data_IF_271164689958
#
_entry.id   IF_271164689958
#
_cell.length_a   1.000
_cell.length_b   1.000
_cell.length_c   1.000
_cell.angle_alpha   90.00
_cell.angle_beta   90.00
_cell.angle_gamma   90.00
#
_symmetry.space_group_name_H-M   'P 1'
#
loop_
_entity.id
_entity.type
_entity.pdbx_description
1 polymer ?
#
# COMPACT_ATOMS: atom_id res chain seq x y z
N UNK A 1 7.12 4.92 3.47
CA UNK A 1 7.92 3.33 4.16
C UNK A 1 7.69 2.11 3.94
N UNK A 2 8.39 1.36 3.24
CA UNK A 2 8.16 -0.46 2.65
C UNK A 2 8.21 -1.16 3.92
N UNK A 3 7.83 -2.33 4.60
CA UNK A 3 8.02 -2.91 5.23
C UNK A 3 7.81 -4.30 5.11
N UNK A 4 9.02 -5.06 4.11
CA UNK A 4 8.79 -6.26 3.18
C UNK A 4 8.82 -7.92 4.83
N UNK A 5 9.39 -7.88 6.15
CA UNK A 5 9.42 -8.92 6.63
C UNK A 5 7.97 -9.20 7.35
N UNK A 6 7.09 -8.38 7.40
CA UNK A 6 6.24 -8.74 8.60
C UNK A 6 4.81 -7.95 7.79
N UNK A 7 3.84 -8.57 7.94
CA UNK A 7 2.34 -8.26 7.38
C UNK A 7 1.57 -7.03 7.64
N UNK A 8 1.15 -6.53 6.97
CA UNK A 8 0.25 -5.45 7.06
C UNK A 8 -0.51 -5.63 8.41
N UNK A 9 -0.91 -6.29 8.43
CA UNK A 9 -1.84 -6.24 9.92
C UNK A 9 -0.84 -6.13 11.34
N UNK A 10 0.25 -7.24 11.21
CA UNK A 10 1.32 -6.73 12.48
C UNK A 10 1.50 -5.81 12.42
N UNK A 11 2.21 -4.79 11.40
CA UNK A 11 2.31 -3.92 11.30
C UNK A 11 1.47 -3.02 11.94
N UNK A 12 0.16 -2.92 11.81
CA UNK A 12 -0.82 -2.13 12.58
C UNK A 12 -0.72 -2.42 13.58
N UNK A 13 -0.77 -3.78 13.95
CA UNK A 13 -0.87 -4.11 15.98
C UNK A 13 0.37 -3.54 16.68
N UNK A 14 1.31 -3.32 15.80
CA UNK A 14 2.80 -3.07 16.38
C UNK A 14 2.52 -1.30 16.99
N UNK A 15 1.96 -0.99 15.15
CA UNK A 15 2.23 0.57 15.92
C UNK A 15 0.95 1.01 16.43
N UNK A 16 -0.20 0.52 17.06
CA UNK A 16 -0.88 0.18 17.79
C UNK A 16 -1.07 0.16 19.02
N UNK A 17 -0.21 -0.97 19.43
CA UNK A 17 0.76 -1.67 20.73
C UNK A 17 1.30 0.02 20.97
N UNK A 18 2.36 -0.16 20.49
CA UNK A 18 3.29 1.26 20.46
C UNK A 18 2.50 2.79 21.04
N UNK A 19 1.65 3.28 20.12
CA UNK A 19 0.79 4.70 20.62
C UNK A 19 0.03 4.27 21.50
N UNK A 20 -0.41 3.33 22.04
CA UNK A 20 -1.33 3.06 23.60
C UNK A 20 -0.27 2.84 24.68
N UNK A 21 1.04 2.22 24.42
CA UNK A 21 1.63 2.36 25.71
C UNK A 21 2.08 3.37 25.85
N UNK A 22 2.91 4.36 24.36
CA UNK A 22 3.44 5.52 24.78
C UNK A 22 2.64 6.54 25.33
N UNK A 23 1.27 6.76 24.97
CA UNK A 23 0.26 7.77 25.21
C UNK A 23 -0.22 7.75 26.54
N UNK A 24 -0.33 6.03 27.08
CA UNK A 24 -0.63 6.22 28.19
C UNK A 24 0.27 6.51 29.20
N UNK A 25 1.93 5.77 28.98
CA UNK A 25 2.90 6.62 29.95
C UNK A 25 2.85 7.81 30.15
N UNK A 26 2.69 8.78 28.64
CA UNK A 26 2.97 10.18 28.79
C UNK A 26 1.76 10.58 29.66
N UNK A 27 0.49 10.14 29.34
CA UNK A 27 -0.89 10.37 30.23
C UNK A 27 -0.44 10.63 31.69
N UNK A 28 0.67 9.21 32.16
CA UNK A 28 0.64 9.41 33.44
C UNK A 28 1.56 9.94 33.71
N UNK A 29 2.35 10.10 33.40
CA UNK A 29 3.76 11.04 33.20
C UNK A 29 3.19 12.45 33.76
N UNK A 30 2.45 13.34 32.45
CA UNK A 30 1.76 14.56 33.27
C UNK A 30 0.97 14.82 34.03
N UNK A 31 0.42 14.09 34.49
CA UNK A 31 -0.66 13.57 35.91
C UNK A 31 0.54 13.80 37.08
N UNK A 32 1.79 13.43 37.39
CA UNK A 32 2.78 13.56 38.29
C UNK A 32 3.64 14.72 38.14
N UNK A 33 3.95 15.25 37.24
CA UNK A 33 4.43 16.43 37.05
C UNK A 33 2.99 17.78 37.32
N UNK A 34 2.03 17.27 37.02
CA UNK A 34 0.87 18.57 37.04
C UNK A 34 0.82 18.73 39.05
N UNK A 35 0.97 17.32 39.46
CA UNK A 35 0.53 16.88 40.60
C UNK A 35 1.69 17.50 41.23
N UNK A 36 2.90 17.57 41.07
CA UNK A 36 4.45 17.73 41.82
C UNK A 36 4.49 19.37 41.52
N UNK A 37 3.77 20.05 40.46
CA UNK A 37 3.81 21.24 40.54
C UNK A 37 3.04 21.94 41.51
N UNK A 38 1.83 21.15 42.04
CA UNK A 38 0.50 21.36 42.97
C UNK A 38 0.95 21.68 43.72
N UNK A 39 1.93 20.25 44.60
CA UNK A 39 2.75 20.78 45.86
C UNK A 39 3.59 21.55 45.98
N UNK A 40 4.28 21.84 44.81
CA UNK A 40 5.44 22.62 44.62
C UNK A 40 4.93 24.14 45.19
N UNK A 41 3.92 24.57 44.89
CA UNK A 41 2.94 25.84 44.90
C UNK A 41 2.78 26.10 46.15
N UNK A 42 1.96 25.14 47.20
CA UNK A 42 1.53 24.67 48.02
C UNK A 42 2.72 24.93 48.92
N UNK A 43 3.84 24.04 48.94
CA UNK A 43 5.21 24.78 49.71
C UNK A 43 5.64 26.01 49.35
N UNK A 44 5.50 27.23 48.46
CA UNK A 44 5.62 28.32 48.26
C UNK A 44 4.36 29.19 48.45
N UNK A 45 3.59 28.76 49.81
CA UNK A 45 2.67 29.31 50.19
C UNK A 45 1.43 29.64 49.63
N UNK A 46 1.29 29.00 48.38
CA UNK A 46 -0.07 29.43 47.19
C UNK A 46 -1.24 28.60 47.82
N UNK A 47 -2.19 28.92 47.80
CA UNK A 47 -3.80 28.14 47.88
C UNK A 47 -3.87 27.52 46.14
N UNK A 48 -3.96 26.10 46.04
CA UNK A 48 -4.94 25.84 45.05
C UNK A 48 -6.12 25.64 45.23
N UNK A 49 -6.81 25.81 43.63
CA UNK A 49 -8.42 25.18 43.93
C UNK A 49 -8.57 23.76 44.06
N UNK A 50 -9.46 23.39 44.80
CA UNK A 50 -9.99 21.90 44.67
C UNK A 50 -10.32 21.22 43.47
N UNK A 51 -10.67 21.94 42.45
CA UNK A 51 -10.74 21.52 40.80
C UNK A 51 -9.67 21.02 40.49
N UNK A 52 -8.31 21.75 40.97
CA UNK A 52 -7.10 21.44 40.46
C UNK A 52 -6.25 20.59 41.38
N UNK A 53 -6.58 19.87 42.12
CA UNK A 53 -6.48 18.70 42.75
C UNK A 53 -6.78 17.37 42.36
N UNK A 54 -8.07 17.82 41.75
CA UNK A 54 -8.66 16.44 40.99
C UNK A 54 -7.39 16.27 39.83
N UNK A 55 -6.62 15.54 39.71
CA UNK A 55 -6.02 15.37 38.49
C UNK A 55 -5.56 13.46 38.10
N UNK A 56 -6.72 12.53 38.17
CA UNK A 56 -7.21 11.62 38.14
C UNK A 56 -7.86 10.89 37.40
N UNK A 57 -7.96 12.16 36.35
CA UNK A 57 -9.63 11.76 35.29
C UNK A 57 -8.70 11.68 33.75
N UNK A 58 -9.59 10.58 33.32
CA UNK A 58 -9.16 9.81 31.85
C UNK A 58 -9.79 9.58 31.11
N UNK A 59 -9.60 9.90 29.95
CA UNK A 59 -10.02 9.93 28.93
C UNK A 59 -11.81 11.01 28.85
N UNK A 60 -12.90 10.31 28.74
CA UNK A 60 -14.13 10.15 28.93
C UNK A 60 -14.31 11.33 29.69
N UNK A 61 -13.94 10.86 31.42
CA UNK A 61 -14.49 10.76 32.50
C UNK A 61 -13.41 12.69 32.49
N UNK A 62 -12.45 12.58 31.84
CA UNK A 62 -11.95 14.05 32.08
C UNK A 62 -12.98 15.54 31.02
N UNK A 63 -14.09 14.80 30.40
CA UNK A 63 -14.76 15.44 29.50
C UNK A 63 -16.14 16.02 30.35
N UNK A 64 -16.68 15.06 30.78
CA UNK A 64 -18.03 14.70 32.03
C UNK A 64 -17.87 15.56 33.01
N UNK A 65 -16.32 15.50 33.91
CA UNK A 65 -16.27 15.91 34.91
C UNK A 65 -16.28 17.63 34.55
N UNK A 66 -15.29 17.99 33.54
CA UNK A 66 -15.71 19.39 33.11
C UNK A 66 -16.91 19.90 33.26
N UNK A 67 -17.71 19.22 32.32
CA UNK A 67 -19.26 19.63 32.27
C UNK A 67 -20.13 19.61 33.77
N UNK A 68 -19.92 18.62 34.62
CA UNK A 68 -20.12 18.39 35.57
C UNK A 68 -19.83 19.43 36.60
N UNK A 69 -18.82 19.90 36.93
CA UNK A 69 -17.88 20.98 37.82
C UNK A 69 -18.06 22.18 37.36
N UNK A 70 -18.13 22.27 36.11
CA UNK A 70 -18.20 23.66 35.04
C UNK A 70 -16.91 24.51 35.54
N UNK A 71 -15.86 23.91 35.57
CA UNK A 71 -14.31 23.92 35.55
C UNK A 71 -13.92 23.14 34.91
N UNK A 72 -12.23 23.50 34.62
CA UNK A 72 -11.60 22.87 33.93
C UNK A 72 -10.41 22.07 35.07
N UNK A 73 -10.77 20.56 35.19
CA UNK A 73 -9.55 19.79 36.15
C UNK A 73 -8.33 20.04 35.46
N UNK A 74 -7.34 19.96 36.54
CA UNK A 74 -6.35 20.52 36.30
C UNK A 74 -5.66 21.74 35.95
N UNK A 75 -6.53 22.96 35.43
CA UNK A 75 -6.35 24.07 34.88
C UNK A 75 -6.31 23.71 33.49
N UNK A 76 -6.41 25.07 32.37
CA UNK A 76 -6.40 24.80 31.16
C UNK A 76 -5.55 24.05 30.88
N UNK A 77 -4.08 24.62 30.94
CA UNK A 77 -3.17 23.84 30.80
C UNK A 77 -2.75 22.25 30.24
N UNK A 78 -3.48 21.89 31.59
CA UNK A 78 -3.57 20.19 32.03
C UNK A 78 -4.55 19.60 31.32
N UNK A 79 -5.63 20.28 31.61
CA UNK A 79 -6.85 19.75 30.54
C UNK A 79 -6.61 19.66 29.04
N UNK A 80 -6.21 21.24 28.17
CA UNK A 80 -5.94 21.04 27.34
C UNK A 80 -5.05 19.87 26.78
N UNK A 81 -3.63 19.65 27.39
CA UNK A 81 -2.32 18.67 27.03
C UNK A 81 -3.27 17.53 27.42
N UNK A 82 -3.88 17.09 28.13
CA UNK A 82 -4.82 15.48 28.35
C UNK A 82 -5.70 15.65 27.19
N UNK A 83 -6.75 16.27 27.25
CA UNK A 83 -7.13 16.43 25.99
C UNK A 83 -6.58 15.98 24.73
N UNK A 84 -5.47 16.76 24.09
CA UNK A 84 -4.40 16.55 23.07
C UNK A 84 -4.04 15.42 23.03
N UNK A 85 -3.96 14.77 24.11
CA UNK A 85 -3.12 12.86 24.00
C UNK A 85 -4.39 12.05 23.88
N UNK A 86 -5.80 12.37 24.10
CA UNK A 86 -6.49 11.57 24.46
C UNK A 86 -7.13 11.67 22.90
N UNK A 87 -7.31 12.76 21.96
CA UNK A 87 -7.76 13.10 20.79
C UNK A 87 -6.85 12.35 20.16
N UNK A 88 -5.26 12.29 20.15
CA UNK A 88 -4.43 12.11 19.53
C UNK A 88 -4.00 10.62 19.41
N UNK A 89 -4.40 9.77 20.87
CA UNK A 89 -4.62 8.11 20.71
C UNK A 89 -5.31 7.77 20.09
N UNK A 90 -6.74 8.60 19.83
CA UNK A 90 -8.23 7.97 18.85
C UNK A 90 -7.12 8.13 17.39
N UNK A 91 -6.82 9.78 16.89
CA UNK A 91 -6.66 9.45 15.55
C UNK A 91 -5.40 8.85 14.96
N UNK A 92 -4.49 8.45 16.07
CA UNK A 92 -3.50 7.72 15.96
C UNK A 92 -4.05 5.85 15.49
N UNK A 93 -5.10 5.88 16.28
CA UNK A 93 -5.44 4.34 15.94
C UNK A 93 -6.65 4.73 14.90
N UNK A 94 -7.15 5.39 14.30
CA UNK A 94 -7.69 5.56 13.50
C UNK A 94 -7.09 5.39 12.07
N UNK A 95 -5.63 6.20 12.49
CA UNK A 95 -4.73 6.40 11.15
C UNK A 95 -4.03 5.39 11.14
N UNK A 96 -3.97 4.69 11.37
CA UNK A 96 -2.95 3.38 11.65
C UNK A 96 -3.67 2.09 11.14
N UNK A 97 -5.17 2.20 11.11
CA UNK A 97 -6.16 1.42 10.33
C UNK A 97 -6.43 1.84 9.29
N UNK A 98 -6.27 2.83 8.59
CA UNK A 98 -6.69 3.99 7.28
C UNK A 98 -5.55 3.50 6.62
N UNK A 99 -4.27 3.83 7.16
CA UNK A 99 -3.06 4.56 6.05
C UNK A 99 -2.08 3.04 6.21
N UNK A 100 -1.96 2.56 7.20
CA UNK A 100 -0.99 1.42 6.58
C UNK A 100 -1.87 0.23 5.70
N UNK A 101 -1.26 0.30 4.60
CA UNK A 101 -1.91 -0.46 3.31
C UNK A 101 -1.43 -1.49 2.79
N UNK A 102 -2.01 -2.48 2.28
CA UNK A 102 -0.69 -3.65 1.55
C UNK A 102 -0.74 -2.76 0.16
N UNK A 103 0.74 -2.73 -0.25
CA UNK A 103 1.13 -2.34 -1.22
C UNK A 103 1.75 -3.63 -2.20
N UNK A 104 1.68 -3.82 -3.40
CA UNK A 104 2.34 -5.17 -4.32
C UNK A 104 3.79 -4.57 -4.23
N UNK A 105 4.37 -5.41 -4.28
CA UNK A 105 5.86 -4.85 -4.48
C UNK A 105 6.45 -5.86 -5.00
N UNK A 106 7.38 -5.78 -6.50
CA UNK A 106 8.47 -6.73 -7.08
C UNK A 106 9.25 -7.64 -5.79
N UNK A 107 9.35 -8.82 -6.02
CA UNK A 107 10.04 -9.80 -5.07
C UNK A 107 10.26 -11.14 -6.27
N UNK A 108 10.92 -11.92 -5.06
CA UNK A 108 10.87 -12.85 -5.92
C UNK A 108 10.27 -14.32 -4.61
N UNK A 109 10.01 -14.98 -5.65
CA UNK A 109 9.23 -15.87 -5.23
C UNK A 109 9.95 -17.10 -5.47
N UNK A 110 9.83 -18.38 -4.97
CA UNK A 110 9.47 -20.06 -5.02
C UNK A 110 9.37 -20.31 -6.48
N UNK A 111 9.91 -20.70 -7.35
CA UNK A 111 9.34 -21.44 -8.88
C UNK A 111 8.43 -22.70 -8.69
N UNK A 112 9.19 -24.16 -7.55
CA UNK A 112 9.07 -25.02 -8.05
C UNK A 112 9.01 -25.70 -9.16
N UNK A 113 7.94 -25.73 -9.92
CA UNK A 113 7.68 -26.42 -11.29
C UNK A 113 6.92 -25.43 -12.10
N UNK A 114 7.19 -25.74 -13.72
CA UNK A 114 6.70 -25.01 -14.70
C UNK A 114 7.30 -24.95 -16.25
N UNK A 115 7.10 -23.96 -16.79
CA UNK A 115 8.01 -24.19 -17.80
C UNK A 115 9.52 -23.60 -18.07
N UNK A 116 10.59 -24.17 -18.10
CA UNK A 116 11.85 -23.97 -17.93
C UNK A 116 12.22 -23.62 -19.37
N UNK A 117 12.80 -22.15 -19.61
CA UNK A 117 13.01 -22.24 -21.32
C UNK A 117 14.78 -22.89 -21.09
N UNK A 118 14.88 -23.57 -22.67
CA UNK A 118 16.04 -23.84 -22.75
C UNK A 118 16.48 -23.55 -24.43
N UNK A 119 17.40 -23.17 -24.51
CA UNK A 119 17.55 -22.51 -26.04
C UNK A 119 18.76 -23.39 -26.08
N UNK A 120 18.00 -23.65 -27.76
CA UNK A 120 18.28 -24.92 -28.27
C UNK A 120 17.89 -25.98 -28.17
N UNK A 121 16.75 -26.20 -27.32
CA UNK A 121 15.65 -27.37 -27.13
C UNK A 121 14.52 -27.24 -28.49
N UNK A 122 14.67 -28.44 -29.37
CA UNK A 122 13.87 -28.57 -30.85
C UNK A 122 12.67 -28.40 -30.84
N UNK A 123 12.28 -28.25 -30.69
CA UNK A 123 10.38 -27.84 -30.66
C UNK A 123 10.08 -26.95 -31.70
N UNK A 124 10.55 -27.84 -33.11
CA UNK A 124 10.80 -26.27 -34.35
C UNK A 124 9.37 -25.93 -34.48
N UNK A 125 8.06 -26.44 -34.10
CA UNK A 125 6.88 -25.98 -34.49
C UNK A 125 6.04 -25.91 -32.96
N UNK A 126 5.91 -24.59 -32.26
CA UNK A 126 5.71 -24.41 -31.24
C UNK A 126 3.74 -24.75 -31.16
N UNK A 127 3.06 -25.64 -30.60
CA UNK A 127 1.44 -26.02 -30.80
C UNK A 127 0.71 -24.32 -30.55
N UNK A 128 0.08 -23.98 -30.91
CA UNK A 128 -1.00 -22.85 -30.72
C UNK A 128 -2.03 -23.12 -29.83
N UNK A 129 -1.84 -24.03 -29.47
CA UNK A 129 -3.48 -24.80 -28.03
C UNK A 129 -2.17 -25.27 -27.29
N UNK A 130 -3.36 -26.12 -26.30
CA UNK A 130 -2.91 -26.69 -24.87
C UNK A 130 -2.17 -25.80 -23.95
N UNK A 131 -1.89 -26.12 -22.70
CA UNK A 131 -2.01 -25.53 -21.27
C UNK A 131 -0.20 -24.57 -21.58
N UNK A 132 0.46 -25.31 -21.77
CA UNK A 132 1.78 -24.28 -21.77
C UNK A 132 1.70 -23.17 -22.60
N UNK A 133 0.40 -22.63 -23.78
CA UNK A 133 0.34 -21.90 -24.67
C UNK A 133 -0.58 -20.83 -23.55
N UNK A 134 -1.74 -21.68 -22.64
CA UNK A 134 -2.14 -20.69 -21.91
C UNK A 134 -1.68 -20.28 -20.65
N UNK A 135 -0.53 -21.37 -20.07
CA UNK A 135 0.55 -20.32 -19.03
C UNK A 135 1.02 -19.45 -19.60
N UNK A 136 2.01 -19.45 -20.45
CA UNK A 136 3.02 -18.20 -20.97
C UNK A 136 1.75 -17.26 -21.48
N UNK A 137 1.24 -17.28 -22.41
CA UNK A 137 0.38 -16.39 -22.85
C UNK A 137 -0.45 -15.45 -21.46
N UNK A 138 -0.99 -16.29 -20.93
CA UNK A 138 -1.26 -15.10 -19.29
C UNK A 138 -0.39 -14.82 -18.61
N UNK A 139 0.94 -15.24 -18.44
CA UNK A 139 1.65 -14.83 -17.50
C UNK A 139 2.56 -13.40 -18.36
N UNK A 140 2.37 -13.45 -20.22
CA UNK A 140 2.56 -12.22 -20.24
C UNK A 140 1.76 -11.03 -20.21
N UNK A 141 -0.07 -11.31 -20.13
CA UNK A 141 -0.76 -10.74 -20.01
C UNK A 141 -0.43 -10.21 -18.21
N UNK A 142 -0.29 -10.92 -17.69
CA UNK A 142 -0.29 -10.50 -16.02
C UNK A 142 0.77 -10.01 -16.24
N UNK A 143 1.84 -10.09 -16.54
CA UNK A 143 3.23 -8.66 -16.53
C UNK A 143 2.76 -7.51 -16.62
N UNK A 144 1.76 -7.60 -18.01
CA UNK A 144 1.81 -6.30 -18.39
C UNK A 144 0.41 -5.48 -17.55
N UNK A 145 -0.35 -6.42 -17.13
CA UNK A 145 -1.32 -5.76 -16.41
C UNK A 145 -1.04 -5.04 -15.04
N UNK A 146 0.47 -5.52 -14.46
CA UNK A 146 1.08 -5.36 -13.21
C UNK A 146 2.12 -4.32 -13.37
N UNK A 147 1.67 -3.80 -14.64
CA UNK A 147 3.21 -2.86 -14.85
C UNK A 147 4.45 -3.28 -14.87
N UNK A 148 4.84 -4.91 -15.12
CA UNK A 148 6.10 -5.20 -15.01
C UNK A 148 6.09 -5.22 -17.12
N UNK A 149 7.78 -5.74 -16.95
CA UNK A 149 7.76 -5.59 -18.53
C UNK A 149 7.51 -7.26 -19.26
N UNK A 150 7.22 -7.22 -19.87
CA UNK A 150 7.25 -8.32 -20.71
C UNK A 150 8.39 -8.94 -21.95
N UNK A 151 8.27 -10.35 -22.14
CA UNK A 151 9.19 -11.18 -23.36
C UNK A 151 9.50 -12.51 -23.09
N UNK A 152 10.65 -13.07 -23.24
CA UNK A 152 10.44 -14.17 -23.67
C UNK A 152 11.63 -14.73 -22.25
N UNK A 153 11.23 -15.12 -21.29
CA UNK A 153 11.19 -15.41 -19.57
C UNK A 153 12.07 -16.68 -19.53
N UNK A 154 13.26 -16.95 -18.71
CA UNK A 154 14.02 -18.40 -18.53
C UNK A 154 13.24 -18.95 -17.92
N UNK A 155 11.90 -18.66 -17.42
CA UNK A 155 11.08 -20.04 -16.53
C UNK A 155 9.96 -18.85 -15.82
N UNK A 156 8.97 -19.56 -16.39
CA UNK A 156 7.53 -19.55 -15.27
C UNK A 156 6.69 -20.43 -14.91
N UNK A 157 5.65 -20.20 -14.12
CA UNK A 157 4.77 -21.22 -13.78
C UNK A 157 3.40 -20.86 -13.83
N UNK A 158 2.29 -21.26 -13.03
CA UNK A 158 1.25 -20.78 -13.47
C UNK A 158 0.81 -19.69 -12.05
N UNK A 159 1.76 -19.09 -11.49
CA UNK A 159 1.42 -17.86 -10.51
C UNK A 159 0.86 -16.87 -11.02
N UNK A 160 0.04 -16.02 -9.96
CA UNK A 160 -1.37 -15.02 -10.93
C UNK A 160 -0.64 -13.74 -10.63
N UNK A 161 0.49 -13.89 -9.81
CA UNK A 161 1.27 -12.56 -9.07
C UNK A 161 2.94 -12.62 -10.44
N UNK A 162 2.67 -13.11 -11.34
CA UNK A 162 4.05 -13.00 -12.11
C UNK A 162 4.30 -11.61 -12.53
N UNK A 163 5.44 -11.41 -12.25
CA UNK A 163 6.02 -9.97 -12.49
C UNK A 163 7.56 -10.11 -12.18
N UNK A 164 8.13 -10.27 -14.06
CA UNK A 164 9.94 -10.79 -13.99
C UNK A 164 10.52 -9.77 -13.93
N UNK A 165 11.71 -9.67 -13.10
CA UNK A 165 12.44 -9.18 -13.04
C UNK A 165 13.58 -9.01 -14.08
N UNK A 166 13.93 -8.39 -14.45
CA UNK A 166 15.14 -8.03 -15.62
C UNK A 166 16.19 -9.30 -16.12
N UNK A 167 16.64 -9.93 -14.73
CA UNK A 167 17.47 -10.96 -14.58
C UNK A 167 16.55 -12.16 -15.59
N UNK A 168 15.15 -12.45 -15.35
CA UNK A 168 14.49 -13.46 -15.52
C UNK A 168 13.58 -13.46 -17.44
N UNK A 169 13.98 -12.42 -17.83
CA UNK A 169 13.93 -11.81 -19.14
C UNK A 169 15.49 -12.34 -20.09
N UNK A 170 15.13 -13.07 -21.07
CA UNK A 170 16.45 -13.34 -21.99
C UNK A 170 16.30 -12.91 -23.03
N UNK A 171 15.05 -11.71 -23.18
CA UNK A 171 15.10 -11.14 -24.53
C UNK A 171 13.58 -10.68 -24.67
N UNK A 172 13.21 -9.98 -25.34
CA UNK A 172 12.11 -9.78 -26.41
C UNK A 172 12.28 -9.72 -27.90
N UNK A 173 10.83 -10.32 -28.60
CA UNK A 173 10.06 -9.43 -29.63
C UNK A 173 9.91 -7.79 -29.56
N UNK A 174 10.02 -6.94 -30.62
CA UNK A 174 10.05 -6.05 -30.52
C UNK A 174 9.39 -4.99 -32.00
N UNK A 175 7.86 -4.98 -31.90
CA UNK A 175 6.98 -4.58 -33.13
C UNK A 175 6.66 -2.81 -33.08
N UNK A 176 6.97 -2.42 -34.10
CA UNK A 176 6.98 -1.20 -34.46
C UNK A 176 5.89 -0.95 -35.54
N UNK A 177 5.39 0.06 -35.55
CA UNK A 177 3.93 0.29 -36.67
C UNK A 177 5.22 1.19 -38.09
N UNK A 178 5.07 0.70 -39.14
CA UNK A 178 6.11 1.05 -39.77
C UNK A 178 5.66 2.88 -40.23
N UNK A 179 6.70 3.56 -39.68
CA UNK A 179 6.94 4.89 -40.00
C UNK A 179 5.62 5.98 -39.68
N UNK A 180 5.23 6.33 -38.72
CA UNK A 180 3.49 7.04 -38.86
C UNK A 180 2.79 6.41 -40.08
N UNK A 181 2.62 5.90 -40.76
CA UNK A 181 2.21 5.72 -42.16
C UNK A 181 0.36 5.70 -41.77
N UNK A 182 -0.40 6.53 -42.33
CA UNK A 182 -1.50 6.44 -42.55
C UNK A 182 -1.87 5.14 -42.63
N UNK A 183 -2.53 4.17 -42.08
CA UNK A 183 -3.24 2.93 -42.69
C UNK A 183 -3.81 2.61 -44.42
N UNK A 184 -2.90 1.61 -44.63
CA UNK A 184 -3.33 1.55 -45.88
C UNK A 184 -4.90 1.31 -46.51
N UNK A 185 -5.15 2.17 -47.18
CA UNK A 185 -6.64 1.76 -47.80
C UNK A 185 -6.77 1.52 -49.34
N UNK A 186 -7.98 0.33 -49.06
CA UNK A 186 -8.36 -0.85 -49.73
C UNK A 186 -9.49 -0.18 -50.03
N UNK A 187 -10.10 -0.13 -51.37
CA UNK A 187 -11.80 -0.39 -51.28
C UNK A 187 -12.71 -1.98 -50.71
N UNK A 188 -13.97 -1.12 -50.69
CA UNK A 188 -14.87 -2.50 -49.80
C UNK A 188 -14.91 -3.27 -50.21
N UNK A 189 -14.51 -4.43 -50.44
CA UNK A 189 -15.08 -5.66 -51.26
C UNK A 189 -13.64 -6.19 -51.87
N UNK A 190 -12.24 -5.42 -51.97
CA UNK A 190 -10.87 -6.01 -52.07
C UNK A 190 -10.78 -7.00 -51.87
N UNK A 191 -10.83 -8.11 -52.65
CA UNK A 191 -9.85 -9.51 -52.36
C UNK A 191 -8.96 -9.21 -51.52
N UNK A 192 -8.98 -10.37 -50.50
CA UNK A 192 -7.20 -10.16 -49.38
C UNK A 192 -6.03 -10.53 -50.27
N UNK A 193 -6.26 -11.68 -51.44
CA UNK A 193 -5.37 -12.22 -52.45
C UNK A 193 -4.48 -10.67 -52.69
N UNK A 194 -5.55 -9.82 -53.25
CA UNK A 194 -5.15 -8.98 -54.37
C UNK A 194 -4.28 -7.65 -53.19
N UNK A 195 -5.16 -7.45 -51.97
CA UNK A 195 -4.48 -6.46 -50.92
C UNK A 195 -3.07 -7.06 -50.69
N UNK A 196 -3.16 -8.47 -50.27
CA UNK A 196 -1.39 -9.37 -49.99
C UNK A 196 -0.41 -8.60 -51.13
N UNK A 197 -0.74 -8.61 -51.99
CA UNK A 197 0.19 -8.75 -53.33
C UNK A 197 0.43 -7.39 -53.54
N UNK A 198 -0.67 -6.24 -53.16
CA UNK A 198 -0.32 -4.68 -53.49
C UNK A 198 0.85 -4.65 -51.85
N UNK A 199 0.66 -5.27 -50.86
CA UNK A 199 1.69 -4.85 -49.96
C UNK A 199 2.67 -5.83 -50.22
N UNK A 200 2.99 -6.83 -50.32
CA UNK A 200 4.36 -7.35 -51.15
C UNK A 200 5.21 -6.60 -51.99
N UNK A 201 4.46 -6.10 -52.58
CA UNK A 201 4.82 -4.80 -53.97
C UNK A 201 5.41 -3.56 -53.20
N UNK A 202 4.63 -3.04 -52.71
CA UNK A 202 5.52 -2.17 -51.55
C UNK A 202 6.57 -2.40 -50.57
N UNK A 203 6.89 -3.77 -50.14
CA UNK A 203 7.47 -4.07 -49.59
C UNK A 203 6.86 -3.99 -47.65
N UNK A 204 6.19 -3.90 -47.78
CA UNK A 204 5.19 -3.71 -46.38
C UNK A 204 4.99 -5.03 -45.42
N UNK A 205 5.13 -6.45 -46.36
CA UNK A 205 4.68 -7.50 -46.17
C UNK A 205 6.30 -8.42 -47.02
N UNK A 206 6.78 -9.77 -46.30
CA UNK A 206 7.34 -10.70 -47.56
C UNK A 206 6.17 -11.30 -48.26
N UNK A 207 7.49 -12.18 -49.16
CA UNK A 207 6.86 -12.81 -50.07
C UNK A 207 6.06 -14.32 -50.14
N UNK A 208 6.30 -14.16 -48.65
CA UNK A 208 5.87 -15.75 -48.08
C UNK A 208 4.58 -15.68 -46.99
N UNK A 209 3.73 -14.63 -46.89
CA UNK A 209 2.88 -14.39 -45.88
C UNK A 209 1.63 -15.01 -46.22
N UNK A 210 1.17 -14.99 -44.94
CA UNK A 210 -0.14 -15.78 -44.57
C UNK A 210 -1.24 -14.76 -44.34
N UNK A 211 -2.44 -15.13 -44.50
CA UNK A 211 -3.27 -14.44 -44.63
C UNK A 211 -4.33 -15.31 -43.79
N UNK A 212 -5.16 -14.31 -43.23
CA UNK A 212 -6.34 -14.76 -42.13
C UNK A 212 -7.39 -14.23 -42.39
N UNK A 213 -8.34 -14.44 -42.66
CA UNK A 213 -9.82 -13.44 -42.60
C UNK A 213 -11.05 -13.75 -42.20
N UNK A 214 -11.69 -13.25 -41.39
CA UNK A 214 -13.59 -13.30 -41.51
C UNK A 214 -14.12 -12.76 -42.15
N UNK A 215 -15.02 -13.02 -42.45
CA UNK A 215 -16.28 -12.57 -43.57
C UNK A 215 -17.62 -12.36 -43.38
N UNK A 216 -18.09 -11.55 -43.54
CA UNK A 216 -19.59 -11.15 -42.76
C UNK A 216 -20.44 -12.47 -44.42
N UNK A 217 -21.74 -12.56 -44.07
CA UNK A 217 -22.53 -13.26 -44.70
C UNK A 217 -22.97 -12.28 -46.67
N UNK A 218 -22.19 -11.41 -46.77
CA UNK A 218 -22.58 -10.59 -47.72
C UNK A 218 -21.20 -10.84 -48.69
N UNK A 219 -20.23 -11.36 -48.06
CA UNK A 219 -18.95 -11.83 -48.27
C UNK A 219 -17.74 -10.34 -48.27
N UNK A 220 -18.36 -9.54 -47.95
CA UNK A 220 -17.25 -8.72 -47.46
C UNK A 220 -16.50 -9.17 -46.12
N UNK A 221 -15.10 -8.22 -46.07
CA UNK A 221 -14.02 -8.78 -45.19
C UNK A 221 -14.56 -7.78 -43.73
N UNK A 222 -14.78 -8.94 -42.33
CA UNK A 222 -14.77 -8.39 -41.39
C UNK A 222 -13.80 -7.79 -40.76
N UNK A 223 -12.80 -8.95 -40.72
CA UNK A 223 -11.09 -8.71 -39.96
C UNK A 223 -10.33 -9.64 -41.35
N UNK A 224 -9.17 -8.97 -40.85
CA UNK A 224 -8.09 -8.88 -41.82
C UNK A 224 -6.89 -8.98 -41.08
N UNK A 225 -6.18 -10.07 -41.13
CA UNK A 225 -4.87 -10.18 -40.88
C UNK A 225 -3.98 -10.45 -41.83
N UNK A 226 -2.35 -10.20 -42.10
CA UNK A 226 -1.63 -10.71 -42.99
C UNK A 226 -0.40 -10.69 -42.01
N UNK A 227 0.21 -11.96 -42.32
CA UNK A 227 1.41 -11.69 -41.83
C UNK A 227 2.71 -12.83 -42.28
N UNK A 228 4.02 -12.17 -42.11
CA UNK A 228 5.11 -12.80 -42.97
C UNK A 228 6.19 -12.73 -42.28
N UNK A 229 7.31 -13.96 -42.53
CA UNK A 229 8.87 -13.97 -42.29
C UNK A 229 9.95 -13.78 -43.04
N UNK A 230 10.97 -12.94 -42.66
CA UNK A 230 12.11 -12.34 -43.34
C UNK A 230 12.79 -14.01 -43.75
N UNK A 231 12.65 -15.03 -42.98
CA UNK A 231 13.13 -16.10 -43.27
C UNK A 231 13.00 -17.35 -45.01
N UNK A 232 13.66 -17.37 -45.81
CA UNK A 232 13.99 -17.70 -46.88
C UNK A 232 13.03 -18.90 -46.84
N UNK A 233 13.19 -20.20 -46.10
CA UNK A 233 13.08 -21.29 -45.84
C UNK A 233 12.61 -21.29 -44.22
N UNK A 234 12.31 -22.26 -43.95
CA UNK A 234 11.42 -22.60 -42.32
C UNK A 234 12.40 -22.29 -41.19
N UNK A 235 13.78 -22.93 -41.53
CA UNK A 235 14.72 -22.56 -40.36
C UNK A 235 16.23 -22.53 -41.72
N UNK A 236 16.79 -21.25 -41.62
CA UNK A 236 17.97 -21.21 -42.17
C UNK A 236 19.08 -21.17 -41.09
N UNK A 237 18.65 -20.77 -40.26
CA UNK A 237 20.05 -21.19 -39.10
C UNK A 237 19.91 -19.22 -38.67
N UNK A 238 19.51 -18.82 -39.37
CA UNK A 238 19.41 -17.43 -39.26
C UNK A 238 18.34 -16.44 -38.73
N UNK A 239 18.88 -15.43 -37.90
CA UNK A 239 17.64 -14.85 -37.41
C UNK A 239 16.54 -14.14 -38.20
N UNK A 240 15.26 -14.32 -38.01
CA UNK A 240 14.35 -14.08 -39.21
C UNK A 240 13.68 -12.65 -38.27
N UNK A 241 12.68 -11.66 -39.11
CA UNK A 241 11.31 -10.90 -38.62
C UNK A 241 10.48 -11.26 -39.32
N UNK A 242 9.39 -10.60 -38.85
CA UNK A 242 8.28 -10.27 -39.13
C UNK A 242 8.14 -9.14 -39.52
N UNK A 243 6.87 -9.45 -40.84
CA UNK A 243 6.50 -8.02 -41.09
C UNK A 243 4.69 -8.76 -40.86
N UNK A 244 3.93 -7.85 -40.71
CA UNK A 244 2.53 -8.04 -40.44
C UNK A 244 1.57 -6.71 -40.74
N UNK A 245 0.39 -7.18 -40.71
CA UNK A 245 -0.07 -6.09 -41.56
C UNK A 245 -1.90 -6.15 -40.44
N UNK A 246 -2.68 -5.42 -39.74
CA UNK A 246 -3.96 -5.89 -39.43
C UNK A 246 -4.66 -4.68 -39.36
N UNK A 247 -6.19 -5.37 -40.04
CA UNK A 247 -7.18 -4.46 -40.36
C UNK A 247 -7.70 -3.52 -39.04
N UNK A 248 -8.19 -2.33 -39.50
CA UNK A 248 -8.48 -1.43 -38.14
C UNK A 248 -10.05 -1.35 -38.65
N UNK A 249 -10.05 -1.43 -39.21
CA UNK A 249 -11.97 -1.41 -39.74
C UNK A 249 -12.46 -2.09 -39.14
N UNK A 250 -13.69 -2.04 -39.18
CA UNK A 250 -14.51 -3.78 -39.01
C UNK A 250 -16.35 -3.68 -39.62
N UNK A 251 -16.80 -2.75 -39.91
CA UNK A 251 -17.89 -2.52 -41.19
C UNK A 251 -17.80 -2.79 -42.41
N UNK A 252 -18.92 -4.07 -43.31
CA UNK A 252 -18.81 -4.60 -44.16
C UNK A 252 -18.75 -3.13 -45.38
N UNK A 253 -19.38 -2.54 -45.22
CA UNK A 253 -19.48 -1.07 -46.61
C UNK A 253 -18.04 -0.72 -46.45
N UNK A 254 -17.33 -0.31 -45.00
CA UNK A 254 -16.08 1.12 -45.09
C UNK A 254 -15.08 0.07 -45.65
N UNK A 255 -14.16 1.04 -46.34
CA UNK A 255 -12.73 0.61 -47.07
C UNK A 255 -12.04 0.21 -45.73
N UNK A 256 -11.01 -1.08 -46.16
CA UNK A 256 -10.20 -1.71 -45.70
C UNK A 256 -8.50 -1.16 -45.36
N UNK A 257 -9.11 -0.66 -44.07
CA UNK A 257 -7.55 0.01 -43.54
C UNK A 257 -6.75 -0.98 -42.68
N UNK A 258 -5.57 -1.66 -43.52
CA UNK A 258 -4.06 -1.72 -42.73
C UNK A 258 -3.14 -1.31 -41.98
N UNK A 259 -2.99 -1.60 -40.78
CA UNK A 259 -1.59 -0.67 -40.34
C UNK A 259 -0.15 -1.31 -40.34
N UNK A 260 0.89 -1.76 -40.99
CA UNK A 260 1.19 -2.42 -41.30
C UNK A 260 2.76 -2.29 -40.01
N UNK A 261 3.08 -3.39 -39.66
CA UNK A 261 3.86 -3.36 -38.64
C UNK A 261 5.35 -4.29 -38.81
N UNK A 262 6.21 -3.77 -38.40
CA UNK A 262 7.24 -4.61 -38.56
C UNK A 262 7.80 -5.22 -37.36
N UNK A 263 8.29 -6.51 -36.79
CA UNK A 263 8.98 -6.97 -35.89
C UNK A 263 10.25 -7.55 -35.74
N UNK A 264 11.05 -7.34 -35.07
CA UNK A 264 12.70 -7.77 -34.62
C UNK A 264 12.81 -8.39 -33.30
N UNK A 265 13.94 -9.46 -33.18
CA UNK A 265 14.15 -10.19 -31.79
C UNK A 265 15.15 -9.55 -31.44
N UNK A 266 15.48 -9.17 -30.36
CA UNK A 266 16.62 -8.61 -29.28
C UNK A 266 16.46 -9.55 -28.05
N UNK A 267 16.91 -10.82 -28.08
CA UNK A 267 17.14 -11.96 -27.42
C UNK A 267 17.98 -13.03 -27.39
N UNK A 268 19.39 -12.41 -26.91
CA UNK A 268 20.72 -13.43 -27.12
C UNK A 268 20.36 -14.31 -26.33
N UNK A 269 19.84 -14.19 -25.19
CA UNK A 269 19.45 -15.94 -24.56
C UNK A 269 18.26 -16.73 -24.71
N UNK A 270 17.97 -16.62 -26.65
CA UNK A 270 16.93 -17.43 -27.06
C UNK A 270 17.09 -17.56 -28.39
N UNK A 271 18.35 -17.00 -28.46
CA UNK A 271 18.84 -16.98 -30.07
C UNK A 271 18.52 -18.17 -31.12
N UNK A 272 19.03 -19.37 -30.58
CA UNK A 272 19.16 -20.38 -30.83
C UNK A 272 18.07 -21.41 -31.33
N UNK A 273 16.93 -21.08 -30.41
CA UNK A 273 15.58 -21.26 -30.37
C UNK A 273 14.86 -20.75 -31.35
N UNK A 274 14.91 -19.64 -31.04
CA UNK A 274 14.65 -18.26 -32.66
C UNK A 274 14.97 -18.75 -33.89
N UNK A 275 16.14 -19.07 -34.25
CA UNK A 275 16.93 -19.66 -35.36
C UNK A 275 16.36 -21.05 -35.62
N UNK A 276 16.06 -21.91 -34.87
CA UNK A 276 15.85 -23.37 -34.97
C UNK A 276 13.88 -23.63 -35.28
N UNK A 277 13.62 -22.68 -35.08
CA UNK A 277 11.96 -22.08 -35.18
C UNK A 277 11.33 -22.87 -37.13
N UNK A 278 10.63 -23.44 -37.38
CA UNK A 278 10.14 -23.27 -38.39
C UNK A 278 9.13 -22.28 -38.85
N UNK A 279 9.93 -20.81 -38.77
CA UNK A 279 9.05 -19.47 -38.80
C UNK A 279 7.64 -19.42 -39.43
N UNK A 280 8.12 -20.21 -41.31
CA UNK A 280 7.12 -20.04 -42.03
C UNK A 280 5.64 -20.67 -41.37
N UNK A 281 6.12 -22.00 -41.53
CA UNK A 281 4.96 -23.21 -41.01
C UNK A 281 4.17 -22.86 -39.51
N UNK A 282 5.27 -22.41 -38.74
CA UNK A 282 4.56 -21.76 -37.82
C UNK A 282 3.77 -20.79 -37.50
N UNK A 283 4.40 -19.57 -38.34
CA UNK A 283 3.32 -18.36 -38.73
C UNK A 283 2.21 -18.80 -39.60
N UNK A 284 1.96 -19.78 -40.11
CA UNK A 284 1.09 -20.27 -40.72
C UNK A 284 -0.05 -20.97 -39.88
N UNK A 285 0.24 -21.72 -38.80
CA UNK A 285 -0.68 -22.45 -37.99
C UNK A 285 -1.16 -21.43 -36.87
N UNK A 286 -0.20 -20.33 -36.53
CA UNK A 286 -1.16 -19.64 -35.66
C UNK A 286 -1.39 -18.34 -36.22
N UNK A 287 -1.72 -18.74 -37.60
CA UNK A 287 -2.57 -17.77 -37.99
C UNK A 287 -4.14 -16.92 -37.66
N UNK A 288 -4.61 -17.80 -37.14
CA UNK A 288 -5.81 -17.93 -36.64
C UNK A 288 -5.76 -17.52 -35.27
N UNK A 289 -4.68 -17.80 -34.03
CA UNK A 289 -4.53 -17.27 -32.94
C UNK A 289 -4.18 -15.43 -32.87
N UNK A 290 -3.62 -15.50 -34.09
CA UNK A 290 -2.70 -14.00 -34.29
C UNK A 290 -4.07 -13.16 -34.24
N UNK A 291 -4.83 -13.40 -35.60
CA UNK A 291 -5.95 -12.95 -35.87
C UNK A 291 -6.88 -12.82 -34.53
N UNK A 292 -7.22 -13.97 -33.82
CA UNK A 292 -8.33 -13.66 -32.17
C UNK A 292 -7.73 -12.53 -31.45
N UNK A 293 -6.32 -12.44 -31.31
CA UNK A 293 -5.30 -11.96 -30.46
C UNK A 293 -5.80 -10.48 -31.11
N UNK A 294 -6.25 -9.79 -31.95
CA UNK A 294 -6.02 -8.69 -32.76
C UNK A 294 -7.67 -7.93 -32.08
N UNK A 295 -8.48 -8.85 -31.92
CA UNK A 295 -10.00 -8.23 -32.21
C UNK A 295 -10.97 -8.59 -31.05
N UNK A 296 -11.84 -7.86 -30.49
CA UNK A 296 -12.64 -8.00 -29.06
C UNK A 296 -13.79 -9.10 -29.43
N UNK A 297 -14.10 -9.92 -30.91
CA UNK A 297 -14.90 -10.54 -31.40
C UNK A 297 -15.57 -9.97 -32.74
N UNK A 298 -16.19 -10.77 -33.63
CA UNK A 298 -16.62 -9.90 -34.94
C UNK A 298 -17.41 -8.65 -34.41
N UNK A 299 -17.43 -7.96 -35.53
CA UNK A 299 -17.67 -6.62 -35.74
C UNK A 299 -17.29 -5.94 -34.73
N UNK A 300 -15.87 -5.56 -34.18
CA UNK A 300 -15.19 -5.15 -33.12
C UNK A 300 -13.76 -4.34 -34.24
N UNK A 301 -13.45 -2.87 -34.17
CA UNK A 301 -12.10 -2.75 -34.44
C UNK A 301 -11.10 -3.34 -33.94
N UNK A 302 -9.31 -3.49 -34.31
CA UNK A 302 -8.71 -3.84 -34.10
C UNK A 302 -8.47 -3.46 -32.20
N UNK A 303 -7.58 -3.91 -31.59
CA UNK A 303 -7.48 -3.82 -29.97
C UNK A 303 -6.22 -2.39 -30.15
N UNK A 304 -6.22 -1.37 -29.15
CA UNK A 304 -5.37 -0.21 -29.29
C UNK A 304 -4.22 -0.58 -29.33
N UNK A 305 -2.82 -2.03 -28.74
CA UNK A 305 -1.99 -1.83 -28.89
C UNK A 305 -1.67 -2.91 -29.38
N UNK A 306 -1.47 -3.53 -30.59
CA UNK A 306 -1.35 -4.01 -31.47
C UNK A 306 0.16 -4.31 -31.89
N UNK A 307 0.73 -3.37 -31.87
CA UNK A 307 2.29 -4.00 -31.41
C UNK A 307 3.00 -4.93 -30.56
N UNK A 308 1.60 -4.23 -29.38
CA UNK A 308 2.69 -4.83 -27.80
C UNK A 308 1.53 -6.24 -27.84
N UNK A 309 0.62 -6.49 -28.43
CA UNK A 309 -0.01 -7.71 -28.42
C UNK A 309 0.57 -8.77 -29.43
N UNK A 310 1.13 -8.41 -31.09
CA UNK A 310 2.03 -9.15 -32.13
C UNK A 310 3.40 -9.20 -31.13
N UNK A 311 4.14 -8.65 -30.37
CA UNK A 311 5.22 -9.01 -29.39
C UNK A 311 4.88 -9.84 -28.20
N UNK A 312 3.97 -9.95 -27.97
CA UNK A 312 3.53 -10.88 -27.00
C UNK A 312 3.11 -12.21 -27.67
N UNK A 313 2.71 -12.17 -28.51
CA UNK A 313 2.28 -13.71 -29.28
C UNK A 313 3.79 -14.45 -29.71
N UNK A 314 4.62 -13.70 -30.33
CA UNK A 314 5.92 -14.00 -31.02
C UNK A 314 6.81 -14.44 -30.06
N UNK A 315 6.50 -13.47 -28.28
CA UNK A 315 7.36 -13.50 -27.32
C UNK A 315 6.65 -15.60 -26.78
N UNK A 316 5.73 -15.41 -26.81
CA UNK A 316 4.81 -16.94 -26.47
C UNK A 316 5.44 -17.95 -27.44
N UNK A 317 5.50 -18.08 -28.61
CA UNK A 317 6.09 -18.96 -29.58
C UNK A 317 7.00 -19.19 -29.27
N UNK A 318 8.19 -18.26 -28.74
CA UNK A 318 9.38 -18.94 -29.01
C UNK A 318 9.50 -19.45 -27.55
N UNK A 319 8.84 -19.16 -26.71
CA UNK A 319 8.56 -19.69 -24.93
C UNK A 319 8.24 -21.20 -25.25
N UNK A 320 7.30 -21.26 -25.71
CA UNK A 320 6.46 -22.58 -26.26
C UNK A 320 7.81 -23.35 -26.36
N UNK A 321 8.14 -22.77 -27.65
CA UNK A 321 9.15 -23.93 -28.72
C UNK A 321 10.42 -24.24 -27.76
N UNK A 322 11.21 -22.97 -27.17
CA UNK A 322 12.05 -23.52 -26.02
C UNK A 322 11.83 -23.85 -24.95
N UNK A 323 10.57 -23.96 -24.17
CA UNK A 323 10.13 -24.51 -23.11
C UNK A 323 9.58 -26.29 -23.71
N UNK A 324 10.22 -26.51 -24.86
CA UNK A 324 9.89 -28.15 -25.46
C UNK A 324 8.35 -28.47 -25.03
N UNK A 325 7.51 -27.07 -24.95
CA UNK A 325 6.02 -27.37 -24.79
C UNK A 325 5.47 -28.27 -23.38
N UNK A 326 6.24 -27.81 -22.49
CA UNK A 326 6.57 -29.10 -20.95
C UNK A 326 6.43 -28.13 -19.87
N UNK A 327 5.46 -28.28 -19.13
CA UNK A 327 5.28 -27.40 -17.99
C UNK A 327 5.60 -28.04 -16.39
N UNK A 328 5.93 -29.40 -16.61
CA UNK A 328 6.91 -29.92 -15.29
C UNK A 328 7.92 -29.84 -15.03
N UNK A 329 8.68 -28.99 -15.49
CA UNK A 329 10.15 -28.69 -15.67
C UNK A 329 10.36 -27.95 -14.62
N UNK A 330 11.72 -28.43 -14.01
CA UNK A 330 12.46 -27.72 -12.67
C UNK A 330 13.62 -27.36 -13.33
N UNK A 331 14.30 -25.87 -12.44
CA UNK A 331 15.47 -25.57 -13.21
C UNK A 331 16.65 -26.72 -12.54
N UNK A 332 17.77 -26.98 -13.46
CA UNK A 332 18.86 -28.05 -13.39
C UNK A 332 19.27 -27.26 -12.03
N UNK A 333 20.08 -28.97 -11.46
CA UNK A 333 20.81 -28.79 -10.19
C UNK A 333 21.93 -27.00 -10.37
N UNK A 334 22.02 -25.82 -9.73
CA UNK A 334 22.83 -24.77 -9.31
C UNK A 334 22.18 -24.20 -10.11
N UNK A 335 21.12 -24.11 -10.81
CA UNK A 335 20.46 -22.69 -11.47
C UNK A 335 19.19 -22.20 -10.71
N UNK A 336 18.86 -21.11 -10.74
CA UNK A 336 17.93 -20.03 -9.81
C UNK A 336 16.79 -20.55 -9.63
N UNK A 337 16.17 -21.25 -8.34
CA UNK A 337 14.88 -21.67 -8.12
C UNK A 337 14.16 -20.95 -8.00
N UNK A 338 14.19 -19.43 -8.34
CA UNK A 338 13.16 -18.40 -8.13
C UNK A 338 13.01 -17.28 -9.16
N UNK A 339 11.89 -16.87 -9.05
CA UNK A 339 11.16 -16.11 -10.01
C UNK A 339 10.82 -14.92 -9.77
N UNK A 340 10.58 -13.89 -10.44
CA UNK A 340 10.34 -12.52 -9.94
C UNK A 340 8.56 -12.73 -9.99
N UNK A 341 8.52 -11.94 -8.99
CA UNK A 341 6.62 -12.31 -8.53
C UNK A 341 6.65 -10.39 -7.89
N UNK A 342 4.97 -10.51 -7.47
CA UNK A 342 4.23 -10.12 -6.57
C UNK A 342 4.41 -10.05 -5.26
N UNK A 343 5.08 -9.66 -4.53
CA UNK A 343 4.22 -10.02 -2.97
C UNK A 343 3.67 -8.47 -2.30
N UNK A 344 3.15 -8.48 -1.74
CA UNK A 344 1.93 -8.22 -0.83
C UNK A 344 3.08 -7.36 0.18
N UNK A 345 3.28 -6.22 0.45
CA UNK A 345 4.28 -5.85 1.59
C UNK A 345 3.37 -4.47 2.68
N UNK A 346 3.70 -4.25 3.61
CA UNK A 346 2.92 -3.33 4.34
C UNK A 346 3.59 -1.98 3.72
N UNK A 347 3.22 -0.86 3.83
CA UNK A 347 2.96 0.68 3.31
C UNK A 347 2.71 1.34 4.09
N UNK A 348 3.93 1.94 4.64
CA UNK A 348 3.91 3.07 5.99
C UNK A 348 3.81 4.59 5.85
N UNK A 349 3.27 5.21 5.29
CA UNK A 349 3.04 6.72 4.58
C UNK A 349 3.59 7.44 5.64
N UNK A 350 4.69 8.49 5.21
CA UNK A 350 5.98 9.65 5.75
C UNK A 350 4.51 10.37 7.14
N UNK A 351 3.53 9.95 6.89
CA UNK A 351 2.42 10.65 8.07
C UNK A 351 2.21 10.11 9.06
N UNK A 352 2.44 8.69 8.87
CA UNK A 352 2.58 7.69 9.87
C UNK A 352 3.84 7.98 10.70
N UNK A 353 4.69 7.83 10.13
CA UNK A 353 6.33 7.97 10.26
C UNK A 353 6.68 9.36 11.62
N UNK A 354 5.86 10.22 10.65
CA UNK A 354 5.94 11.47 11.53
C UNK A 354 5.13 11.92 12.87
N UNK A 355 4.28 11.25 13.01
CA UNK A 355 2.92 10.65 13.99
C UNK A 355 4.08 9.98 14.85
N UNK A 356 4.51 8.88 14.83
CA UNK A 356 5.57 8.00 15.94
C UNK A 356 6.55 8.84 16.00
N UNK A 357 7.45 9.68 15.25
CA UNK A 357 8.18 10.47 16.17
C UNK A 357 7.78 11.79 16.98
N UNK A 358 6.52 12.08 16.76
CA UNK A 358 5.78 12.98 17.85
C UNK A 358 5.71 12.67 18.97
N UNK A 359 5.21 11.14 18.90
CA UNK A 359 4.41 10.41 19.68
C UNK A 359 5.82 10.10 21.43
N UNK A 360 6.48 9.53 20.64
CA UNK A 360 8.20 9.55 21.15
C UNK A 360 8.79 10.58 21.70
N UNK A 361 8.44 11.68 20.87
CA UNK A 361 9.08 13.41 21.53
C UNK A 361 8.08 13.56 22.79
N UNK A 362 7.43 13.46 22.58
CA UNK A 362 6.07 13.70 23.94
C UNK A 362 6.12 13.01 25.00
N UNK A 363 6.68 11.38 24.72
CA UNK A 363 7.03 10.10 25.55
C UNK A 363 8.18 10.92 26.29
N UNK A 364 9.39 10.95 25.71
CA UNK A 364 10.55 11.61 26.22
C UNK A 364 10.46 13.03 26.90
N UNK A 365 9.99 14.34 26.36
CA UNK A 365 9.63 15.18 27.19
C UNK A 365 8.91 15.08 28.28
N UNK A 366 7.70 14.43 28.58
CA UNK A 366 7.09 14.34 29.88
C UNK A 366 7.85 13.34 30.69
N UNK A 367 8.38 12.33 30.69
CA UNK A 367 9.50 11.71 31.11
C UNK A 367 10.93 12.77 31.92
N UNK A 368 11.26 13.41 30.92
CA UNK A 368 11.92 14.56 31.67
C UNK A 368 11.45 15.31 32.51
N UNK A 369 9.84 15.93 31.78
CA UNK A 369 9.58 16.71 32.96
C UNK A 369 9.03 15.84 34.45
N UNK A 370 8.75 14.86 34.16
CA UNK A 370 8.46 14.17 35.42
C UNK A 370 9.50 13.81 36.30
N UNK A 371 11.04 13.44 35.97
CA UNK A 371 12.07 13.75 36.37
C UNK A 371 12.79 15.02 37.09
N UNK A 372 12.38 16.22 36.82
CA UNK A 372 13.07 17.29 36.95
C UNK A 372 12.05 17.48 38.26
N UNK A 373 10.72 17.26 37.70
CA UNK A 373 9.59 18.19 39.04
C UNK A 373 9.64 16.91 40.60
N UNK A 374 9.95 15.52 39.86
CA UNK A 374 10.32 14.49 41.50
C UNK A 374 11.53 14.97 42.11
N UNK A 375 12.35 15.01 41.74
CA UNK A 375 13.86 15.82 42.19
C UNK A 375 13.79 16.79 42.80
N UNK A 376 12.98 18.37 42.64
CA UNK A 376 12.26 19.28 43.27
C UNK A 376 11.82 18.92 44.48
N UNK A 377 10.79 17.72 43.97
CA UNK A 377 9.88 17.34 45.32
C UNK A 377 11.01 16.75 46.54
N UNK A 378 11.55 16.13 46.34
CA UNK A 378 12.75 14.99 46.93
C UNK A 378 13.77 15.98 47.82
N UNK A 379 13.76 16.89 47.57
CA UNK A 379 14.79 18.18 48.07
C UNK A 379 13.81 19.18 49.08
N UNK A 380 12.34 18.43 49.32
CA UNK A 380 11.42 19.86 49.63
C UNK A 380 11.16 18.80 51.57
N UNK A 381 10.72 19.26 52.42
CA UNK A 381 10.74 18.76 53.63
C UNK A 381 9.65 18.30 54.04
N UNK A 382 9.75 17.09 54.97
CA UNK A 382 9.13 15.59 55.00
C UNK A 382 7.68 16.06 55.79
N UNK A 383 6.97 17.34 56.20
CA UNK A 383 5.68 17.50 56.43
C UNK A 383 5.00 17.68 55.50
N UNK A 384 5.44 16.87 53.75
CA UNK A 384 4.61 16.80 52.92
C UNK A 384 4.26 15.62 52.17
N UNK A 385 4.91 14.83 52.97
CA UNK A 385 4.56 13.14 52.44
C UNK A 385 2.68 13.18 53.01
N UNK A 386 2.17 13.54 53.69
CA UNK A 386 0.63 13.46 54.01
C UNK A 386 -0.23 14.28 52.94
N UNK A 387 0.31 15.00 52.06
CA UNK A 387 -0.76 15.32 50.79
C UNK A 387 -1.37 14.41 50.22
N UNK A 388 -2.41 13.75 49.70
CA UNK A 388 -3.19 12.99 49.18
C UNK A 388 -2.52 12.91 47.37
N UNK A 389 -2.50 11.82 47.32
CA UNK A 389 -1.71 11.21 45.60
C UNK A 389 -2.71 11.19 44.67
N UNK A 390 -3.74 10.89 45.09
CA UNK A 390 -5.03 10.19 44.19
C UNK A 390 -6.11 10.84 44.37
N UNK A 391 -7.28 11.03 43.53
CA UNK A 391 -8.67 11.52 43.82
C UNK A 391 -8.98 10.50 45.09
N UNK A 392 -8.80 9.15 45.25
CA UNK A 392 -9.20 8.44 46.17
C UNK A 392 -8.77 9.11 47.30
N UNK A 393 -7.16 9.20 47.61
CA UNK A 393 -6.72 9.89 48.87
C UNK A 393 -7.23 10.87 48.73
N UNK A 394 -7.71 11.74 47.93
CA UNK A 394 -8.18 13.07 48.17
C UNK A 394 -9.68 12.74 48.76
N UNK A 395 -10.37 12.11 48.34
CA UNK A 395 -11.62 11.38 49.12
C UNK A 395 -11.38 10.87 50.24
N UNK A 396 -10.36 10.44 50.75
CA UNK A 396 -10.38 9.51 51.96
C UNK A 396 -9.96 11.08 52.82
N UNK A 397 -8.82 11.93 52.12
CA UNK A 397 -8.86 12.97 53.29
C UNK A 397 -10.16 13.90 53.04
N UNK A 398 -10.85 14.01 52.54
CA UNK A 398 -12.11 14.93 52.74
C UNK A 398 -12.99 14.28 53.71
N UNK A 399 -12.93 12.63 53.69
CA UNK A 399 -14.02 11.98 54.75
C UNK A 399 -13.68 11.61 55.93
N UNK A 400 -12.19 12.40 55.92
CA UNK A 400 -11.46 11.73 57.47
C UNK A 400 -11.72 13.83 57.76
N UNK A 401 -11.58 15.09 57.33
CA UNK A 401 -12.04 15.96 57.50
C UNK A 401 -13.39 16.21 57.79
N UNK A 402 -14.45 15.55 57.17
CA UNK A 402 -15.86 15.84 57.31
C UNK A 402 -16.02 15.17 59.08
N UNK A 403 -15.23 13.69 59.18
CA UNK A 403 -15.41 13.43 60.73
C UNK A 403 -14.83 13.42 61.66
N UNK A 404 -14.02 14.62 61.63
CA UNK A 404 -13.07 15.28 62.40
C UNK A 404 -13.98 16.39 62.87
N UNK A 405 -14.68 16.97 61.73
CA UNK A 405 -15.35 18.45 61.75
C UNK A 405 -16.73 17.96 62.88
N UNK A 406 -17.39 16.57 61.80
CA UNK A 406 -18.56 16.10 62.86
C UNK A 406 -18.44 15.66 64.17
N UNK A 407 -17.44 15.63 64.73
CA UNK A 407 -16.69 14.96 66.22
C UNK A 407 -16.41 16.08 66.92
N UNK A 408 -15.73 17.12 66.66
CA UNK A 408 -15.63 18.43 67.26
C UNK A 408 -16.80 19.26 67.46
N UNK A 409 -17.49 19.54 67.16
CA UNK A 409 -18.92 20.01 67.08
C UNK A 409 -20.28 18.80 66.96
N UNK A 410 -20.69 19.09 68.29
CA UNK A 410 -21.65 18.10 68.57
C UNK A 410 -23.30 19.03 68.26
N UNK A 411 -23.40 19.10 67.11
CA UNK A 411 -24.65 19.62 66.83
C UNK A 411 -24.68 20.67 64.95
N UNK A 412 -23.70 20.24 64.30
CA UNK A 412 -23.59 20.91 63.03
C UNK A 412 -23.60 19.88 62.55
N UNK A 413 -24.84 20.26 61.28
CA UNK A 413 -25.38 19.38 60.65
C UNK A 413 -24.76 20.23 59.29
N UNK A 414 -23.81 19.34 58.82
CA UNK A 414 -22.58 19.54 57.68
C UNK A 414 -23.88 18.81 56.49
N UNK A 415 -24.13 20.01 56.07
CA UNK A 415 -25.07 20.21 54.56
C UNK A 415 -23.95 19.02 53.11
N UNK A 416 -24.44 18.60 52.86
CA UNK A 416 -24.04 17.91 51.56
C UNK A 416 -23.44 19.28 50.53
N UNK A 417 -22.60 19.16 50.04
CA UNK A 417 -21.63 20.14 48.93
C UNK A 417 -22.22 19.55 47.68
N UNK A 418 -22.58 20.38 46.97
CA UNK A 418 -23.12 19.76 45.14
C UNK A 418 -21.67 20.14 44.74
N UNK A 419 -21.26 18.89 43.86
CA UNK A 419 -20.03 19.06 43.11
C UNK A 419 -19.77 20.11 41.87
N UNK A 420 -20.54 21.41 41.20
CA UNK A 420 -21.16 22.38 40.73
C UNK A 420 -20.41 23.23 42.07
N UNK A 421 -20.16 23.18 43.53
CA UNK A 421 -19.84 24.35 44.38
C UNK A 421 -18.45 23.74 44.28
N UNK A 422 -17.68 22.92 43.94
CA UNK A 422 -16.20 22.81 44.46
C UNK A 422 -15.36 23.55 43.74
N UNK A 423 -15.50 24.40 42.58
CA UNK A 423 -14.88 25.29 41.96
C UNK A 423 -14.45 26.64 43.27
N UNK A 424 -15.27 26.41 44.55
CA UNK A 424 -15.14 27.62 45.11
C UNK A 424 -14.20 27.35 46.38
N UNK A 425 -13.84 25.95 46.61
CA UNK A 425 -12.86 25.65 47.75
C UNK A 425 -11.70 25.88 46.96
N UNK A 426 -10.81 25.86 48.04
CA UNK A 426 -9.24 25.75 48.19
C UNK A 426 -8.51 25.13 48.97
N UNK A 427 -7.61 24.30 48.54
CA UNK A 427 -6.87 23.68 49.73
C UNK A 427 -5.12 24.39 49.78
N UNK A 428 -4.92 24.40 51.38
CA UNK A 428 -3.64 25.10 51.60
C UNK A 428 -3.20 24.85 52.34
N UNK A 429 -2.49 25.66 53.55
CA UNK A 429 -2.28 25.53 54.59
C UNK A 429 -2.84 26.82 55.62
N UNK A 430 -3.68 26.17 56.39
CA UNK A 430 -4.46 26.90 57.57
C UNK A 430 -3.94 27.46 58.66
N UNK A 431 -3.44 28.95 57.83
CA UNK A 431 -2.47 29.82 58.50
C UNK A 431 -1.28 29.37 58.46
N UNK A 432 -0.41 30.52 58.65
CA UNK A 432 1.28 30.36 58.50
C UNK A 432 1.83 29.47 59.33
N UNK A 433 1.02 29.69 60.47
CA UNK A 433 1.67 29.01 62.08
C UNK A 433 1.62 27.83 62.18
N UNK A 434 0.44 27.08 62.15
CA UNK A 434 -0.07 26.06 62.40
C UNK A 434 0.15 24.39 61.32
N UNK A 435 0.89 25.13 60.36
CA UNK A 435 1.68 23.47 59.75
C UNK A 435 0.23 22.73 59.30
N UNK A 436 -0.92 23.03 59.36
CA UNK A 436 -2.12 21.95 59.11
C UNK A 436 -2.61 22.53 57.74
N UNK A 437 -2.50 20.90 57.15
CA UNK A 437 -3.16 21.20 55.16
C UNK A 437 -4.53 21.62 55.72
N UNK A 438 -5.56 22.42 55.22
CA UNK A 438 -7.02 22.22 54.96
C UNK A 438 -7.54 22.55 53.73
N UNK A 439 -9.11 22.41 53.64
CA UNK A 439 -10.11 22.85 52.59
C UNK A 439 -10.72 23.93 53.34
N UNK A 440 -10.54 24.93 52.13
CA UNK A 440 -11.29 26.31 52.76
C UNK A 440 -12.35 26.86 51.29
N UNK A 441 -14.14 27.31 51.97
CA UNK A 441 -14.60 27.56 51.07
C UNK A 441 -13.95 29.53 50.83
N UNK A 442 -13.63 29.55 49.46
CA UNK A 442 -13.21 31.13 49.03
C UNK A 442 -14.04 32.02 49.35
N UNK A 443 -14.76 32.88 50.35
CA UNK A 443 -15.61 33.56 50.30
C UNK A 443 -15.93 34.83 49.57
N UNK A 444 -16.57 35.26 48.65
CA UNK A 444 -16.33 36.04 47.54
C UNK A 444 -16.77 37.59 48.64
N UNK A 445 -15.70 38.17 48.96
CA UNK A 445 -16.17 39.14 49.64
C UNK A 445 -14.60 39.51 50.49
N UNK A 446 -13.55 40.40 50.07
CA UNK A 446 -12.66 41.12 50.77
C UNK A 446 -11.43 41.48 49.77
N UNK A 447 -11.77 42.18 48.74
CA UNK A 447 -11.00 43.05 48.15
C UNK A 447 -11.26 45.08 49.00
N UNK A 448 -10.00 44.96 50.04
CA UNK A 448 -10.85 45.77 51.27
C UNK A 448 -9.65 45.73 52.44
N UNK A 449 -9.03 46.02 52.57
CA UNK A 449 -7.72 47.09 52.59
C UNK A 449 -6.39 46.34 52.47
N UNK A 450 -5.47 46.98 51.76
CA UNK A 450 -3.86 47.27 51.91
C UNK A 450 -4.00 48.39 53.47
#
# INVERSE_FOLDING_TARGET
MIITSITTAEVRVVLRVYFLVVLALAGFFVRRVLHGRNKLRILGGDSILATRALNSLDGLDLLLASLKLRALPSGTFGFSFLLFLFVLGKAADLLTSYLVVNHLIQSRCSFGQGLVFDDGTKLAMPPFNGRPFQVVQNAQLLAVNNSCPYGIYKKLNTDISFCPEKRDILGSWNCNIVNDQTPKSYAAGTNSSDIAEDMIQKGLIYDNGYVEQTQWSSGFVNHLVIWSTSASLDSDGSLWSVKAAIETTYRAEDDIQLTPLTCSVSASGAEQTVKDMASGTTLKAWAPTFQGLMYNGFNTTAIQDVEDALAILLNTMAMISGGNNYLLSEPEAGQDKTQGCLVKAAYVPTVMVVIFLVVAGLGITTLVAWCITSIRLFRSPSELEDLPLSAEEWAVFAAREYLSTANNNQGAVVAPVETSELKTFSVGFSQPNIGRIGMFQRRKGDLLNQ
#
